data_IF_345403711806
#
_entry.id   IF_345403711806
#
_cell.length_a   1.000
_cell.length_b   1.000
_cell.length_c   1.000
_cell.angle_alpha   90.00
_cell.angle_beta   90.00
_cell.angle_gamma   90.00
#
_symmetry.space_group_name_H-M   'P 1'
#
loop_
_entity.id
_entity.type
_entity.pdbx_description
1 polymer ?
#
# COMPACT_ATOMS: atom_id res chain seq x y z
N UNK A 1 -16.28 -7.31 5.87
CA UNK A 1 -16.99 -7.44 4.22
C UNK A 1 -18.03 -7.55 4.61
N UNK A 2 -19.16 -6.85 4.15
CA UNK A 2 -20.94 -6.79 3.92
C UNK A 2 -21.47 -8.17 3.47
N UNK A 3 -22.19 -9.06 4.54
CA UNK A 3 -22.82 -10.13 3.90
C UNK A 3 -23.40 -10.37 2.82
N UNK A 4 -23.56 -10.72 1.87
CA UNK A 4 -24.60 -10.53 0.51
C UNK A 4 -25.90 -10.90 1.19
N UNK A 5 -26.95 -10.60 0.30
CA UNK A 5 -28.21 -10.90 0.34
C UNK A 5 -28.30 -12.20 0.36
N UNK A 6 -29.66 -13.01 1.33
CA UNK A 6 -29.40 -14.63 1.23
C UNK A 6 -29.72 -15.07 0.49
N UNK A 7 -30.33 -14.38 -1.21
CA UNK A 7 -30.66 -14.78 -2.71
C UNK A 7 -29.19 -14.96 -3.15
N UNK A 8 -28.54 -14.17 -3.17
CA UNK A 8 -27.08 -14.46 -3.86
C UNK A 8 -26.84 -15.84 -2.80
N UNK A 9 -26.37 -16.07 -1.38
CA UNK A 9 -25.98 -17.34 -0.89
C UNK A 9 -26.40 -18.64 -1.66
N UNK A 10 -27.67 -18.20 -1.71
CA UNK A 10 -28.44 -19.58 -2.36
C UNK A 10 -28.49 -20.12 -4.02
N UNK A 11 -27.75 -19.16 -4.77
CA UNK A 11 -27.73 -19.18 -5.99
C UNK A 11 -26.02 -19.34 -6.20
N UNK A 12 -25.15 -19.63 -5.11
CA UNK A 12 -23.73 -19.94 -5.16
C UNK A 12 -23.70 -21.85 -5.31
N UNK A 13 -22.82 -22.06 -6.07
CA UNK A 13 -22.32 -23.79 -6.08
C UNK A 13 -21.90 -24.08 -5.07
N UNK A 14 -21.73 -25.43 -4.76
CA UNK A 14 -21.15 -26.28 -3.61
C UNK A 14 -20.04 -25.72 -3.36
N UNK A 15 -19.33 -25.75 -2.13
CA UNK A 15 -17.87 -25.09 -2.07
C UNK A 15 -16.96 -26.04 -2.15
N UNK A 16 -15.86 -26.15 -3.31
CA UNK A 16 -15.30 -27.15 -3.26
C UNK A 16 -13.70 -27.11 -2.57
N UNK A 17 -13.16 -27.25 -1.74
CA UNK A 17 -12.58 -27.55 -0.74
C UNK A 17 -11.34 -27.97 -0.93
N UNK A 18 -11.26 -29.17 -2.18
CA UNK A 18 -10.14 -30.18 -2.44
C UNK A 18 -9.55 -29.48 -3.14
N UNK A 19 -9.80 -28.74 -4.46
CA UNK A 19 -9.37 -28.42 -5.91
C UNK A 19 -10.02 -27.41 -6.30
N UNK A 20 -10.04 -25.98 -5.57
CA UNK A 20 -10.61 -24.74 -6.01
C UNK A 20 -10.34 -24.22 -6.97
N UNK A 21 -10.97 -23.74 -8.22
CA UNK A 21 -10.01 -22.69 -9.02
C UNK A 21 -9.89 -21.31 -8.35
N UNK A 22 -8.56 -21.09 -8.65
CA UNK A 22 -7.93 -20.10 -7.96
C UNK A 22 -7.23 -18.92 -8.26
N UNK A 23 -7.26 -17.54 -8.45
CA UNK A 23 -6.21 -16.86 -8.74
C UNK A 23 -5.41 -15.90 -7.78
N UNK A 24 -4.47 -17.11 -6.70
CA UNK A 24 -3.46 -16.74 -6.25
C UNK A 24 -2.45 -16.31 -6.36
N UNK A 25 -2.09 -17.24 -7.19
CA UNK A 25 -0.54 -17.62 -8.21
C UNK A 25 -0.62 -16.00 -8.91
N UNK A 26 -1.69 -16.30 -9.46
CA UNK A 26 -1.74 -14.64 -10.58
C UNK A 26 -1.27 -13.04 -9.75
N UNK A 27 -2.58 -12.93 -8.26
CA UNK A 27 -1.87 -12.20 -7.92
C UNK A 27 -0.49 -12.27 -7.09
N UNK A 28 0.33 -12.71 -6.81
CA UNK A 28 1.52 -12.90 -6.18
C UNK A 28 2.41 -12.81 -7.41
N UNK A 29 2.06 -12.78 -8.34
CA UNK A 29 3.54 -12.90 -9.84
C UNK A 29 3.13 -11.36 -10.48
N UNK A 30 1.89 -10.72 -9.94
CA UNK A 30 1.76 -9.43 -10.92
C UNK A 30 2.29 -7.84 -9.23
N UNK A 31 1.99 -8.67 -8.07
CA UNK A 31 2.47 -8.04 -7.01
C UNK A 31 4.01 -8.10 -7.72
N UNK A 32 4.82 -9.00 -7.95
CA UNK A 32 6.22 -9.50 -7.64
C UNK A 32 6.59 -8.25 -8.94
N UNK A 33 5.89 -8.60 -10.22
CA UNK A 33 6.54 -7.82 -11.06
C UNK A 33 6.17 -5.67 -10.54
N UNK A 34 5.20 -6.28 -10.13
CA UNK A 34 4.97 -4.39 -9.89
C UNK A 34 5.85 -3.60 -8.49
N UNK A 35 6.32 -4.54 -7.47
CA UNK A 35 7.13 -4.33 -7.22
C UNK A 35 8.76 -4.13 -7.33
N UNK A 36 9.09 -5.07 -8.15
CA UNK A 36 10.61 -5.01 -9.01
C UNK A 36 10.76 -3.81 -9.44
N UNK A 37 9.13 -3.37 -10.50
CA UNK A 37 9.45 -2.04 -11.03
C UNK A 37 9.53 -0.96 -9.98
N UNK A 38 9.00 -1.07 -9.16
CA UNK A 38 9.16 -0.20 -8.09
C UNK A 38 10.54 0.27 -7.81
N UNK A 39 11.10 -1.00 -7.45
CA UNK A 39 12.82 -0.67 -6.75
C UNK A 39 13.65 -0.47 -7.89
N UNK A 40 13.40 -0.70 -9.02
CA UNK A 40 13.95 -0.08 -10.25
C UNK A 40 13.93 1.13 -10.46
N UNK A 41 12.72 1.84 -10.17
CA UNK A 41 12.16 3.03 -10.52
C UNK A 41 12.92 3.97 -9.06
N UNK A 42 12.84 3.84 -8.24
CA UNK A 42 13.43 4.17 -6.92
C UNK A 42 14.78 4.42 -6.89
N UNK A 43 15.84 2.97 -7.39
CA UNK A 43 16.90 3.25 -7.66
C UNK A 43 17.53 3.89 -8.98
N UNK A 44 16.49 4.16 -9.81
CA UNK A 44 17.18 4.96 -10.67
C UNK A 44 16.99 6.31 -10.34
N UNK A 45 16.12 7.19 -9.51
CA UNK A 45 16.24 8.21 -8.78
C UNK A 45 17.13 8.59 -7.92
N UNK A 46 17.41 7.39 -7.14
CA UNK A 46 18.53 7.49 -6.30
C UNK A 46 19.54 7.80 -6.99
N UNK A 47 19.78 7.07 -8.12
CA UNK A 47 21.12 7.21 -9.33
C UNK A 47 21.38 8.76 -9.33
N UNK A 48 20.19 9.45 -10.12
CA UNK A 48 19.68 9.97 -10.90
C UNK A 48 20.48 11.56 -9.53
N UNK A 49 19.68 11.23 -8.31
CA UNK A 49 20.03 12.48 -7.31
C UNK A 49 21.53 12.45 -6.98
N UNK A 50 21.93 11.40 -6.40
CA UNK A 50 23.34 11.09 -6.24
C UNK A 50 24.63 11.69 -6.97
N UNK A 51 24.82 11.16 -8.30
CA UNK A 51 25.35 11.52 -10.01
C UNK A 51 25.22 13.02 -10.34
N UNK A 52 24.16 13.38 -10.30
CA UNK A 52 23.95 14.26 -10.93
C UNK A 52 23.27 15.60 -10.01
N UNK A 53 22.78 15.71 -9.14
CA UNK A 53 22.18 16.90 -7.93
C UNK A 53 23.04 16.70 -6.95
N UNK A 54 23.91 16.51 -6.57
CA UNK A 54 25.21 16.36 -5.03
C UNK A 54 24.73 17.69 -4.54
N UNK A 55 24.18 17.69 -3.57
CA UNK A 55 24.30 16.48 -2.17
C UNK A 55 22.88 16.01 -1.79
N UNK A 56 23.24 14.82 -1.25
CA UNK A 56 21.99 13.54 -0.71
C UNK A 56 21.00 14.80 0.28
N UNK A 57 19.79 14.31 -0.10
CA UNK A 57 18.84 15.58 0.75
C UNK A 57 17.94 14.85 1.78
N UNK A 58 17.63 15.39 2.93
CA UNK A 58 16.54 14.27 4.10
C UNK A 58 15.28 14.02 2.46
N UNK A 59 15.16 14.38 1.15
CA UNK A 59 14.32 13.69 0.45
C UNK A 59 14.77 12.34 0.05
N UNK A 60 16.22 12.12 -0.02
CA UNK A 60 16.67 10.60 -0.41
C UNK A 60 16.86 9.43 1.00
N UNK A 61 16.54 10.13 1.96
CA UNK A 61 16.03 9.13 3.57
C UNK A 61 14.67 9.04 4.12
N UNK A 62 14.17 9.94 3.02
CA UNK A 62 12.31 9.57 2.79
C UNK A 62 12.13 8.58 2.24
N UNK A 63 12.48 8.79 0.61
CA UNK A 63 12.76 7.71 -0.46
C UNK A 63 12.78 6.29 0.20
N UNK A 64 14.34 5.94 0.80
CA UNK A 64 14.87 5.02 1.61
C UNK A 64 13.73 3.98 2.49
N UNK A 65 13.08 5.08 3.24
CA UNK A 65 12.53 4.82 4.17
C UNK A 65 10.97 4.02 3.84
N UNK A 66 10.68 4.14 2.12
CA UNK A 66 9.75 3.80 1.73
C UNK A 66 10.05 2.22 1.44
N UNK A 67 11.12 1.91 0.99
CA UNK A 67 11.34 0.39 0.73
C UNK A 67 10.77 -0.73 1.86
N UNK A 68 11.37 -0.44 2.55
CA UNK A 68 11.04 -1.98 4.01
C UNK A 68 9.48 -1.86 3.52
N UNK A 69 8.82 -0.24 3.27
CA UNK A 69 7.19 -0.66 3.39
C UNK A 69 6.56 -1.20 2.37
N UNK A 70 7.24 -1.19 1.22
CA UNK A 70 7.00 -1.90 -0.07
C UNK A 70 7.23 -3.35 -0.02
N UNK A 71 8.32 -3.59 0.47
CA UNK A 71 9.19 -5.14 0.72
C UNK A 71 7.86 -5.87 1.71
N UNK A 72 7.03 -5.39 2.57
CA UNK A 72 6.28 -5.29 3.76
C UNK A 72 5.27 -5.91 3.03
N UNK A 73 4.00 -4.33 2.38
CA UNK A 73 2.93 -4.61 1.32
C UNK A 73 3.34 -5.97 0.60
N UNK A 74 4.01 -6.19 -0.07
CA UNK A 74 4.01 -7.53 -1.07
C UNK A 74 4.56 -8.84 -0.16
N UNK A 75 4.85 -8.52 0.82
CA UNK A 75 4.81 -10.16 2.26
C UNK A 75 3.28 -10.17 2.24
N UNK A 76 2.47 -8.69 3.02
CA UNK A 76 1.00 -9.01 2.96
C UNK A 76 0.34 -9.59 2.27
N UNK A 77 0.89 -9.20 0.72
CA UNK A 77 -0.01 -9.30 -0.11
C UNK A 77 0.39 -10.97 -0.48
N UNK A 78 1.44 -11.45 -0.42
CA UNK A 78 1.90 -12.93 -0.70
C UNK A 78 1.17 -13.81 1.12
N UNK A 79 1.24 -13.27 2.24
CA UNK A 79 0.35 -13.74 3.08
C UNK A 79 -0.97 -13.81 2.87
N UNK A 80 -1.36 -12.62 2.18
CA UNK A 80 -3.05 -13.13 2.07
C UNK A 80 -3.36 -14.39 0.80
N UNK A 81 -2.66 -14.57 0.03
CA UNK A 81 -2.90 -15.41 -0.93
C UNK A 81 -3.00 -16.92 0.32
N UNK A 82 -2.35 -17.29 0.78
CA UNK A 82 -2.37 -18.66 1.78
C UNK A 82 -3.72 -18.27 2.80
N UNK A 83 -4.47 -17.53 2.88
CA UNK A 83 -5.32 -16.60 3.76
C UNK A 83 -6.66 -16.95 3.03
N UNK A 84 -6.46 -17.46 1.48
CA UNK A 84 -7.61 -17.48 0.96
C UNK A 84 -7.63 -16.41 -0.13
N UNK A 85 -6.78 -15.23 -0.02
CA UNK A 85 -7.21 -14.30 -1.09
C UNK A 85 -6.56 -15.28 -2.83
N UNK A 86 -8.01 -14.58 -4.17
CA UNK A 86 -7.89 -15.03 -4.67
C UNK A 86 -8.69 -16.33 -4.94
N UNK A 87 -9.63 -16.74 -4.25
CA UNK A 87 -10.56 -17.85 -4.27
C UNK A 87 -11.84 -16.74 -4.24
N UNK A 88 -13.12 -17.76 -4.53
CA UNK A 88 -14.21 -17.07 -4.89
C UNK A 88 -14.77 -16.97 -3.17
N UNK A 89 -15.93 -16.56 -3.64
CA UNK A 89 -16.58 -16.55 -2.29
C UNK A 89 -16.98 -17.72 -1.08
N UNK A 90 -17.47 -18.52 -2.08
CA UNK A 90 -17.87 -19.95 -1.56
C UNK A 90 -17.23 -20.72 -1.68
N UNK A 91 -15.81 -20.45 -1.77
CA UNK A 91 -14.43 -21.77 -1.62
C UNK A 91 -13.48 -21.08 -0.43
N UNK A 92 -14.06 -19.80 0.13
CA UNK A 92 -13.29 -19.34 1.39
C UNK A 92 -13.91 -20.04 2.88
N UNK A 93 -12.78 -20.67 3.16
CA UNK A 93 -12.98 -21.46 4.62
C UNK A 93 -13.25 -20.27 5.61
N UNK A 94 -14.33 -20.51 6.71
CA UNK A 94 -14.43 -19.91 7.78
C UNK A 94 -13.37 -18.98 8.41
N UNK A 95 -12.16 -20.01 8.93
CA UNK A 95 -10.98 -20.11 9.37
C UNK A 95 -10.18 -19.47 8.97
N UNK A 96 -10.14 -18.58 7.11
CA UNK A 96 -8.85 -18.20 6.54
C UNK A 96 -9.77 -16.54 6.93
N UNK A 97 -10.76 -16.05 7.39
CA UNK A 97 -11.76 -15.26 7.27
C UNK A 97 -11.17 -14.31 8.01
N UNK A 98 -10.36 -14.09 9.42
CA UNK A 98 -9.58 -13.50 10.39
C UNK A 98 -8.39 -13.14 10.21
N UNK A 99 -7.22 -13.87 9.19
CA UNK A 99 -6.29 -13.65 9.08
C UNK A 99 -6.07 -13.45 7.96
N UNK A 100 -7.49 -13.33 7.01
CA UNK A 100 -7.59 -12.66 5.57
C UNK A 100 -7.39 -11.17 5.48
N UNK A 101 -8.41 -11.23 6.96
CA UNK A 101 -8.67 -9.27 7.22
C UNK A 101 -7.29 -8.66 8.29
N UNK A 102 -6.74 -9.48 8.37
CA UNK A 102 -5.55 -9.12 9.39
C UNK A 102 -4.09 -8.47 8.20
N UNK A 103 -4.12 -9.66 7.30
CA UNK A 103 -3.18 -8.92 6.23
C UNK A 103 -3.85 -8.31 4.94
N UNK A 104 -5.01 -8.44 5.09
CA UNK A 104 -5.79 -6.72 4.15
C UNK A 104 -5.42 -5.53 4.64
N UNK A 105 -5.65 -5.49 5.93
CA UNK A 105 -5.28 -4.34 6.82
C UNK A 105 -4.11 -3.94 7.25
N UNK A 106 -3.14 -4.80 7.22
CA UNK A 106 -1.89 -4.68 7.25
C UNK A 106 -1.12 -3.93 5.72
N UNK A 107 -1.84 -4.74 4.98
CA UNK A 107 -1.10 -4.53 3.33
C UNK A 107 -1.93 -2.76 2.91
N UNK A 108 -3.23 -1.92 3.23
CA UNK A 108 -3.65 -0.80 3.18
C UNK A 108 -3.03 0.01 3.83
N UNK A 109 -2.55 -0.34 5.96
CA UNK A 109 -1.46 0.44 6.16
C UNK A 109 -0.25 0.99 5.88
N UNK A 110 0.40 -0.10 5.06
CA UNK A 110 1.61 0.44 4.42
C UNK A 110 1.28 0.90 3.35
N UNK A 111 0.32 0.85 2.23
CA UNK A 111 0.04 2.07 1.47
C UNK A 111 -0.22 3.26 1.59
N UNK A 112 -0.83 3.12 2.93
CA UNK A 112 -1.25 4.49 3.44
C UNK A 112 -0.06 5.49 3.73
N UNK A 113 1.05 4.97 4.80
CA UNK A 113 2.51 4.98 4.68
C UNK A 113 3.51 5.07 3.38
N UNK A 114 3.05 4.32 2.58
CA UNK A 114 4.08 4.47 1.11
C UNK A 114 3.53 5.93 0.36
N UNK A 115 2.52 6.08 0.46
CA UNK A 115 1.96 7.16 -0.57
C UNK A 115 1.57 8.10 0.12
N UNK A 116 2.35 8.69 1.19
CA UNK A 116 2.84 9.68 2.35
C UNK A 116 3.46 9.89 2.05
N UNK A 117 4.73 9.02 2.32
CA UNK A 117 6.18 9.28 2.26
C UNK A 117 6.45 9.56 1.00
N UNK A 118 5.82 8.74 -0.44
CA UNK A 118 6.50 9.49 -1.79
C UNK A 118 6.03 10.47 -2.06
N UNK A 119 4.55 11.57 -1.66
CA UNK A 119 4.41 12.60 -1.79
C UNK A 119 5.27 13.47 -1.13
N UNK A 120 5.42 13.60 0.31
CA UNK A 120 6.74 13.95 1.29
C UNK A 120 7.59 14.23 0.55
N UNK A 121 8.27 13.04 -0.13
CA UNK A 121 10.07 13.09 -0.69
C UNK A 121 9.67 14.19 -2.07
N UNK A 122 9.28 13.74 -2.66
CA UNK A 122 8.32 14.84 -3.70
C UNK A 122 8.44 16.17 -4.02
N UNK A 123 7.67 16.65 -2.68
CA UNK A 123 7.06 18.14 -2.35
C UNK A 123 8.52 18.52 -1.30
N UNK A 124 9.41 17.79 -1.27
CA UNK A 124 10.96 18.20 -0.25
C UNK A 124 12.01 18.53 -1.34
N UNK A 125 11.93 17.58 -2.50
CA UNK A 125 12.31 18.17 -3.59
C UNK A 125 11.92 19.38 -4.09
N UNK A 126 10.85 19.44 -4.37
CA UNK A 126 10.40 20.72 -4.84
C UNK A 126 11.08 21.75 -4.10
N UNK A 127 10.68 21.75 -2.25
CA UNK A 127 11.08 23.22 -1.86
C UNK A 127 12.29 23.71 -2.10
N UNK A 128 13.45 22.36 -2.55
CA UNK A 128 14.61 22.97 -2.76
C UNK A 128 14.86 23.65 -4.29
N UNK A 129 13.72 22.88 -5.08
CA UNK A 129 14.27 23.65 -6.44
C UNK A 129 13.43 24.85 -6.46
N UNK A 130 12.19 25.97 -5.44
CA UNK A 130 11.87 27.06 -5.76
C UNK A 130 12.31 27.75 -4.93
N UNK A 131 13.86 27.79 -4.72
CA UNK A 131 14.46 28.88 -4.48
C UNK A 131 14.15 30.49 -5.30
N UNK A 132 13.20 30.63 -6.16
CA UNK A 132 12.82 31.64 -7.13
C UNK A 132 12.29 32.41 -6.34
N UNK A 133 11.33 31.51 -5.83
CA UNK A 133 9.57 32.38 -5.15
C UNK A 133 9.14 32.00 -4.22
N UNK A 134 9.00 33.08 -3.03
CA UNK A 134 8.28 33.16 -1.79
C UNK A 134 7.01 32.30 -1.64
N UNK A 135 6.25 32.53 -2.72
CA UNK A 135 5.09 32.18 -2.82
C UNK A 135 5.03 30.48 -3.17
N UNK A 136 5.59 30.16 -3.60
CA UNK A 136 5.80 28.86 -4.02
C UNK A 136 5.95 28.08 -3.09
N UNK A 137 7.20 28.64 -2.39
CA UNK A 137 7.23 27.75 -1.08
C UNK A 137 6.80 27.66 0.17
N UNK A 138 5.99 28.64 0.38
CA UNK A 138 4.56 28.94 1.07
C UNK A 138 3.54 27.51 0.75
N UNK A 139 3.15 27.35 -0.34
CA UNK A 139 1.86 26.52 -0.96
C UNK A 139 2.74 25.80 -1.04
N UNK A 140 3.63 24.98 -1.36
CA UNK A 140 4.63 23.87 -1.08
C UNK A 140 4.60 23.32 0.52
N UNK A 141 5.23 24.05 1.94
CA UNK A 141 4.68 23.91 3.02
C UNK A 141 3.34 23.81 3.55
N UNK A 142 2.18 24.68 2.84
CA UNK A 142 0.77 24.14 3.24
C UNK A 142 0.57 22.66 2.52
N UNK A 143 0.96 22.56 1.29
CA UNK A 143 0.70 21.42 0.69
C UNK A 143 1.16 19.96 1.58
N UNK A 144 2.38 20.17 2.03
CA UNK A 144 3.26 19.37 2.98
C UNK A 144 2.21 18.68 4.31
N UNK A 145 1.47 20.22 4.95
CA UNK A 145 0.85 19.97 5.82
C UNK A 145 -0.50 18.93 6.10
N UNK A 146 -1.52 19.48 4.52
CA UNK A 146 -2.32 18.86 4.39
C UNK A 146 -2.11 17.36 4.04
N UNK A 147 -0.77 16.55 3.75
CA UNK A 147 -0.47 15.21 3.30
C UNK A 147 -0.13 14.40 4.22
N UNK A 148 0.52 15.31 5.32
CA UNK A 148 0.55 14.49 6.78
C UNK A 148 -0.81 14.18 7.45
N UNK A 149 -1.68 15.76 7.34
CA UNK A 149 -2.56 15.81 8.24
C UNK A 149 -3.65 14.59 7.82
N UNK A 150 -3.88 14.38 6.42
CA UNK A 150 -4.79 13.28 5.52
C UNK A 150 -3.47 12.27 5.99
N UNK A 151 -2.58 11.49 5.57
CA UNK A 151 -2.19 10.88 5.99
C UNK A 151 -2.39 10.09 7.27
N UNK A 152 -1.99 10.96 7.90
CA UNK A 152 -2.59 10.40 9.73
C UNK A 152 -4.29 10.16 10.37
N UNK A 153 -4.75 11.13 9.31
CA UNK A 153 -6.51 11.11 9.10
C UNK A 153 -7.04 9.93 8.47
N UNK A 154 -6.16 9.09 7.75
CA UNK A 154 -6.74 7.80 7.22
C UNK A 154 -6.15 6.81 7.88
N UNK A 155 -4.93 7.05 8.07
CA UNK A 155 -4.22 6.11 9.89
C UNK A 155 -5.11 5.26 10.82
N UNK A 156 -5.84 6.82 11.42
CA UNK A 156 -6.35 6.77 11.92
C UNK A 156 -7.37 6.37 12.06
N UNK A 157 -8.51 6.43 11.21
CA UNK A 157 -9.66 6.15 10.47
C UNK A 157 -9.53 4.66 9.87
N UNK A 158 -8.29 3.73 9.50
CA UNK A 158 -8.62 2.67 8.75
C UNK A 158 -7.94 1.86 10.70
N UNK A 159 -7.59 2.44 11.68
CA UNK A 159 -7.21 1.91 13.12
C UNK A 159 -8.77 2.00 13.69
N UNK A 160 -9.64 2.95 13.47
CA UNK A 160 -10.27 3.18 14.07
C UNK A 160 -11.30 2.05 13.79
N UNK A 161 -12.14 1.70 12.58
CA UNK A 161 -12.79 0.98 11.64
C UNK A 161 -12.41 -0.41 11.89
N UNK A 162 -11.19 -0.58 12.29
CA UNK A 162 -11.15 -2.00 12.44
C UNK A 162 -11.41 -2.35 14.33
N UNK A 163 -11.02 -1.56 15.13
CA UNK A 163 -11.55 -1.71 16.59
C UNK A 163 -13.03 -1.86 16.63
N UNK A 164 -14.00 -1.24 15.68
CA UNK A 164 -15.42 -0.99 16.12
C UNK A 164 -15.82 -2.18 15.24
N UNK A 165 -14.85 -3.22 14.60
CA UNK A 165 -15.67 -4.16 13.73
C UNK A 165 -15.11 -5.65 14.88
N UNK A 166 -13.75 -5.71 15.78
CA UNK A 166 -13.67 -6.59 16.84
C UNK A 166 -14.62 -6.77 18.17
#
# INVERSE_FOLDING_TARGET
>A
MRKPPPQVFDSWPEPNYVDPEHKGPELIIVSLIFTSISFVIVGLRMFVRLRIKKPAGWDDWLMLATLPFIAGGTASSILGTYHGWGYHMWDNKPEWTEPAGMSSWFSQLNSIIIMTLVKLSILVSYLRISVATKFFRRATWVMITMIVLWGLGISTSSAFGRLIIV
#
